data_IF_102838011948
#
_entry.id   IF_102838011948
#
_cell.length_a   1.000
_cell.length_b   1.000
_cell.length_c   1.000
_cell.angle_alpha   90.00
_cell.angle_beta   90.00
_cell.angle_gamma   90.00
#
_symmetry.space_group_name_H-M   'P 1'
#
loop_
_entity.id
_entity.type
_entity.pdbx_description
1 polymer ?
#
# COMPACT_ATOMS: atom_id res chain seq x y z
N UNK A 1 -2.97 11.14 -2.91
CA UNK A 1 -4.30 11.60 -2.57
C UNK A 1 -5.27 11.51 -3.96
N UNK A 2 -4.88 12.84 -4.46
CA UNK A 2 -5.27 13.68 -5.62
C UNK A 2 -5.43 12.33 -6.99
N UNK A 3 -3.66 12.47 -7.11
CA UNK A 3 -4.05 10.88 -7.96
C UNK A 3 -4.55 9.59 -8.20
N UNK A 4 -4.49 8.85 -6.77
CA UNK A 4 -5.32 8.13 -6.61
C UNK A 4 -6.61 8.46 -6.64
N UNK A 5 -7.14 9.10 -6.39
CA UNK A 5 -8.26 9.47 -6.09
C UNK A 5 -9.29 9.77 -7.93
N UNK A 6 -8.17 10.57 -8.76
CA UNK A 6 -8.63 10.24 -10.25
C UNK A 6 -8.57 9.25 -10.62
N UNK A 7 -7.33 8.52 -10.34
CA UNK A 7 -7.28 6.86 -10.86
C UNK A 7 -8.83 6.06 -10.59
N UNK A 8 -9.54 6.31 -9.07
CA UNK A 8 -10.02 5.86 -9.14
C UNK A 8 -11.45 5.99 -9.39
N UNK A 9 -11.67 7.15 -10.04
CA UNK A 9 -13.13 8.02 -10.64
C UNK A 9 -12.84 6.80 -12.24
N UNK A 10 -11.92 7.32 -12.49
CA UNK A 10 -11.71 6.83 -14.52
C UNK A 10 -12.13 5.23 -14.21
N UNK A 11 -11.27 4.51 -13.60
CA UNK A 11 -11.04 3.20 -13.77
C UNK A 11 -12.72 3.00 -13.02
N UNK A 12 -13.32 3.12 -12.37
CA UNK A 12 -14.69 3.67 -12.13
C UNK A 12 -15.86 3.61 -13.53
N UNK A 13 -15.28 4.87 -14.20
CA UNK A 13 -16.10 5.52 -15.46
C UNK A 13 -16.28 3.99 -16.14
N UNK A 14 -14.62 3.37 -16.17
CA UNK A 14 -14.34 2.34 -17.06
C UNK A 14 -14.87 1.29 -16.71
N UNK A 15 -15.61 1.04 -15.68
CA UNK A 15 -15.92 -0.71 -15.05
C UNK A 15 -15.29 -1.15 -15.16
N UNK A 16 -14.07 -0.53 -14.63
CA UNK A 16 -12.37 -1.58 -14.40
C UNK A 16 -12.90 -3.19 -13.32
N UNK A 17 -11.88 -3.94 -13.40
CA UNK A 17 -12.23 -5.09 -12.38
C UNK A 17 -12.11 -4.23 -10.53
N UNK A 18 -12.77 -4.57 -9.99
CA UNK A 18 -12.90 -3.96 -8.41
C UNK A 18 -11.80 -3.96 -7.94
N UNK A 19 -11.02 -5.15 -8.02
CA UNK A 19 -9.60 -5.14 -7.25
C UNK A 19 -8.53 -3.81 -7.90
N UNK A 20 -8.67 -3.32 -8.84
CA UNK A 20 -7.54 -2.62 -9.72
C UNK A 20 -8.20 -1.02 -9.51
N UNK A 21 -9.90 -0.59 -9.08
CA UNK A 21 -10.23 0.28 -8.54
C UNK A 21 -9.97 0.50 -7.14
N UNK A 22 -10.39 -0.83 -6.64
CA UNK A 22 -10.16 -0.68 -5.21
C UNK A 22 -8.29 -0.70 -4.78
N UNK A 23 -7.88 -0.51 -5.19
CA UNK A 23 -6.21 -0.61 -4.97
C UNK A 23 -5.99 0.52 -5.18
N UNK A 24 -6.57 1.57 -5.90
CA UNK A 24 -6.43 2.97 -6.30
C UNK A 24 -7.18 3.74 -5.28
N UNK A 25 -8.50 3.50 -4.35
CA UNK A 25 -9.43 3.99 -3.37
C UNK A 25 -8.59 3.29 -2.86
N UNK A 26 -7.51 2.21 -2.17
CA UNK A 26 -6.47 1.75 -0.84
C UNK A 26 -5.66 2.70 -0.75
N UNK A 27 -4.86 2.85 -2.01
CA UNK A 27 -3.88 4.32 -2.05
C UNK A 27 -4.40 5.47 -1.58
N UNK A 28 -5.72 6.27 -2.20
CA UNK A 28 -6.14 7.28 -1.40
C UNK A 28 -6.31 7.39 0.17
N UNK A 29 -7.32 6.49 0.68
CA UNK A 29 -7.17 6.43 2.56
C UNK A 29 -6.10 5.92 2.64
N UNK A 30 -5.23 4.86 2.53
CA UNK A 30 -4.12 4.92 2.88
C UNK A 30 -2.73 5.63 3.27
N UNK A 31 -3.34 6.64 2.42
CA UNK A 31 -1.99 8.35 2.34
C UNK A 31 -2.61 8.93 2.96
N UNK A 32 -4.12 9.25 2.94
CA UNK A 32 -4.71 10.33 4.23
C UNK A 32 -4.48 9.67 5.60
N UNK A 33 -4.58 8.84 6.06
CA UNK A 33 -3.83 7.87 6.98
C UNK A 33 -2.58 7.95 7.51
N UNK A 34 -1.64 7.29 6.81
CA UNK A 34 0.06 7.78 6.86
C UNK A 34 0.47 8.97 7.53
N UNK A 35 -0.54 10.09 6.49
CA UNK A 35 -0.09 11.39 6.68
C UNK A 35 -0.27 12.15 7.92
N UNK A 36 -1.72 11.80 8.44
CA UNK A 36 -1.98 11.75 9.85
C UNK A 36 -1.00 11.37 11.09
N UNK A 37 -0.61 9.53 11.00
CA UNK A 37 0.38 9.41 11.24
C UNK A 37 1.88 9.77 11.38
N UNK A 38 2.51 10.01 10.22
CA UNK A 38 3.50 10.95 9.68
C UNK A 38 3.97 12.10 10.71
N UNK A 39 2.87 13.26 10.92
CA UNK A 39 2.98 14.46 11.44
C UNK A 39 3.49 13.60 13.01
N UNK A 40 3.37 12.59 14.13
CA UNK A 40 3.74 12.25 15.00
C UNK A 40 5.26 11.16 15.01
N UNK A 41 4.77 10.55 13.93
CA UNK A 41 5.86 9.16 13.97
C UNK A 41 6.16 8.66 12.49
N UNK A 42 7.35 9.34 12.11
CA UNK A 42 7.54 9.38 10.74
C UNK A 42 7.60 8.10 9.77
N UNK A 43 6.70 7.14 9.77
CA UNK A 43 6.30 6.13 8.96
C UNK A 43 6.82 6.22 7.42
N UNK A 44 6.94 5.06 6.76
CA UNK A 44 7.49 4.75 5.79
C UNK A 44 6.31 4.75 4.83
N UNK A 45 5.95 5.61 4.00
CA UNK A 45 5.53 5.76 2.91
C UNK A 45 5.54 5.09 1.74
N UNK A 46 6.67 4.60 1.00
CA UNK A 46 7.63 3.53 0.13
C UNK A 46 7.26 2.09 0.91
N UNK A 47 7.70 1.94 2.20
CA UNK A 47 7.15 0.67 2.60
C UNK A 47 5.81 0.36 2.67
N UNK A 48 4.77 1.53 2.50
CA UNK A 48 3.23 0.97 3.03
C UNK A 48 2.69 1.17 1.50
N UNK A 49 3.44 1.80 0.63
CA UNK A 49 2.79 1.76 -0.78
C UNK A 49 3.01 0.70 -1.74
N UNK A 50 5.05 -0.40 -1.00
CA UNK A 50 4.47 -1.48 -1.96
C UNK A 50 3.64 -2.83 -1.31
N UNK A 51 3.36 -2.12 0.27
CA UNK A 51 2.75 -3.57 0.73
C UNK A 51 1.27 -3.55 0.47
N UNK A 52 0.64 -2.43 -0.24
CA UNK A 52 -0.84 -2.71 -1.03
C UNK A 52 -1.11 -3.39 -2.11
N UNK A 53 0.10 -3.06 -3.62
CA UNK A 53 0.00 -3.89 -4.72
C UNK A 53 0.30 -5.48 -4.06
N UNK A 54 1.18 -5.95 -2.81
CA UNK A 54 1.02 -7.08 -2.44
C UNK A 54 -0.08 -7.72 -2.45
N UNK A 55 -0.54 -7.13 -1.56
CA UNK A 55 -2.17 -7.55 -0.96
C UNK A 55 -3.34 -7.71 -1.82
N UNK A 56 -2.81 -6.68 -3.17
CA UNK A 56 -4.05 -6.81 -4.06
C UNK A 56 -3.75 -8.22 -5.03
N UNK A 57 -2.47 -8.37 -5.50
CA UNK A 57 -2.05 -9.95 -5.83
C UNK A 57 -1.99 -10.48 -5.14
N UNK A 58 -1.88 -11.02 -4.08
CA UNK A 58 -1.98 -12.20 -3.26
C UNK A 58 -3.63 -12.43 -3.43
N UNK A 59 -4.67 -11.51 -2.99
CA UNK A 59 -5.79 -11.73 -3.45
C UNK A 59 -6.46 -12.02 -4.80
N UNK A 60 -5.89 -11.74 -5.65
CA UNK A 60 -5.77 -12.38 -7.18
C UNK A 60 -5.66 -13.20 -7.32
N UNK A 61 -4.90 -14.19 -6.27
CA UNK A 61 -4.35 -15.37 -6.31
C UNK A 61 -3.08 -15.50 -6.96
N UNK A 62 -1.86 -14.72 -7.34
CA UNK A 62 -0.90 -14.68 -7.38
C UNK A 62 0.39 -14.68 -6.16
N UNK A 63 0.27 -16.19 -5.90
CA UNK A 63 1.19 -16.07 -4.32
C UNK A 63 2.55 -16.40 -5.19
N UNK A 64 3.20 -15.43 -4.92
CA UNK A 64 4.64 -15.28 -4.60
C UNK A 64 5.63 -14.71 -3.89
N UNK A 65 5.56 -15.77 -2.49
CA UNK A 65 5.91 -15.05 -1.41
C UNK A 65 7.46 -14.59 -1.28
N UNK A 66 8.21 -15.57 -1.78
CA UNK A 66 9.61 -15.28 -1.90
C UNK A 66 10.00 -14.02 -2.38
N UNK A 67 9.40 -13.59 -3.74
CA UNK A 67 9.75 -12.56 -4.92
C UNK A 67 8.47 -11.23 -4.06
N UNK A 68 7.57 -11.15 -3.20
CA UNK A 68 7.14 -10.19 -2.69
C UNK A 68 7.55 -9.95 -1.58
N UNK A 69 8.18 -10.84 -0.32
CA UNK A 69 8.58 -10.54 0.20
C UNK A 69 10.09 -10.41 -0.30
N UNK A 70 10.80 -10.49 -1.38
CA UNK A 70 12.12 -9.80 -1.42
C UNK A 70 11.97 -8.30 -1.89
N UNK A 71 10.70 -7.99 -2.37
CA UNK A 71 10.42 -6.33 -2.85
C UNK A 71 10.34 -5.43 -2.09
N UNK A 72 9.58 -6.34 -0.31
CA UNK A 72 9.33 -5.36 1.18
C UNK A 72 10.66 -5.19 1.41
N UNK A 73 12.01 -5.86 1.06
CA UNK A 73 12.96 -6.09 2.05
C UNK A 73 13.68 -5.21 1.26
N UNK A 74 13.82 -5.09 -0.33
CA UNK A 74 14.46 -4.38 -1.40
C UNK A 74 14.30 -2.58 -1.06
N UNK A 75 12.63 -2.64 -0.82
CA UNK A 75 12.24 -1.01 -0.76
C UNK A 75 12.75 -0.59 0.82
N UNK A 76 12.56 -1.48 1.51
CA UNK A 76 12.71 -1.07 2.92
C UNK A 76 13.90 -0.86 2.88
N UNK A 77 14.90 -1.47 3.02
CA UNK A 77 16.54 -1.64 3.13
C UNK A 77 16.73 -0.37 2.28
N UNK A 78 16.43 -0.07 1.25
CA UNK A 78 16.57 1.26 0.16
C UNK A 78 16.69 2.66 1.37
N UNK A 79 15.34 2.59 1.97
CA UNK A 79 15.39 3.84 3.00
C UNK A 79 15.77 3.36 3.98
N UNK A 80 16.40 2.82 4.38
CA UNK A 80 17.20 2.55 5.76
C UNK A 80 18.61 3.20 5.19
N UNK A 81 19.52 2.44 3.83
CA UNK A 81 20.72 2.83 3.99
C UNK A 81 20.89 4.25 3.39
N UNK A 82 19.86 4.93 2.69
CA UNK A 82 19.62 6.24 2.45
C UNK A 82 19.32 7.59 3.68
N UNK A 83 19.35 6.51 4.83
CA UNK A 83 19.36 6.88 6.43
C UNK A 83 18.01 7.88 6.36
N UNK A 84 16.85 7.58 5.14
CA UNK A 84 15.19 8.17 5.41
C UNK A 84 14.44 7.92 6.25
N UNK A 85 14.83 6.54 6.82
CA UNK A 85 13.80 6.21 7.43
C UNK A 85 14.63 4.98 8.67
N UNK A 86 14.17 4.92 9.87
CA UNK A 86 14.61 3.76 10.99
C UNK A 86 14.06 2.18 10.67
N UNK A 87 14.57 1.22 10.80
CA UNK A 87 13.97 -0.17 10.82
C UNK A 87 12.60 -0.49 11.47
N UNK A 88 12.20 0.55 12.21
CA UNK A 88 10.76 0.27 13.07
C UNK A 88 10.01 1.04 12.02
N UNK A 89 10.13 2.38 11.87
CA UNK A 89 9.32 3.41 10.51
C UNK A 89 8.97 2.24 9.32
N UNK A 90 10.09 1.46 8.67
CA UNK A 90 10.21 0.61 7.77
C UNK A 90 9.05 -0.56 7.82
N UNK A 91 9.40 -1.23 8.80
CA UNK A 91 8.46 -2.19 9.77
C UNK A 91 7.12 -1.63 9.87
N UNK A 92 6.56 -0.80 10.67
CA UNK A 92 5.27 0.00 10.97
C UNK A 92 4.88 0.15 9.09
N UNK A 93 5.14 0.60 8.65
CA UNK A 93 4.93 1.01 7.10
C UNK A 93 4.36 -0.28 6.25
N UNK A 94 5.27 -1.21 6.02
CA UNK A 94 4.98 -2.57 5.69
C UNK A 94 3.65 -3.45 6.42
N UNK A 95 3.75 -3.25 7.93
CA UNK A 95 2.69 -3.93 8.78
C UNK A 95 1.19 -3.24 8.01
N UNK A 96 1.11 -1.85 8.32
CA UNK A 96 0.08 -0.88 8.18
C UNK A 96 -0.43 -1.11 6.87
N UNK A 97 -0.02 -0.88 5.57
CA UNK A 97 0.28 -1.44 4.00
C UNK A 97 -0.49 -2.81 3.66
N UNK A 98 -0.13 -3.77 4.87
CA UNK A 98 -0.81 -4.81 4.74
C UNK A 98 -1.86 -5.25 5.07
N UNK A 99 -2.39 -4.30 6.36
CA UNK A 99 -3.35 -4.88 6.84
C UNK A 99 -4.67 -3.68 6.64
N UNK A 100 -4.13 -2.46 6.24
CA UNK A 100 -5.15 -1.54 5.55
C UNK A 100 -6.06 -1.82 4.84
N UNK A 101 -4.91 -2.44 3.48
CA UNK A 101 -5.34 -2.64 2.32
C UNK A 101 -5.84 -3.79 2.31
N UNK A 102 -5.78 -4.69 3.20
CA UNK A 102 -6.39 -6.19 3.15
C UNK A 102 -7.87 -5.99 3.69
N UNK A 103 -7.68 -4.97 4.58
CA UNK A 103 -9.39 -4.58 5.06
C UNK A 103 -10.11 -4.15 4.23
N UNK A 104 -9.69 -3.13 3.53
CA UNK A 104 -10.30 -2.06 2.76
C UNK A 104 -10.87 -2.83 1.60
N UNK A 105 -9.34 -3.45 0.80
CA UNK A 105 -10.51 -4.53 -0.35
C UNK A 105 -11.74 -5.90 0.20
N UNK A 106 -11.53 -6.26 1.24
CA UNK A 106 -12.65 -7.12 1.86
C UNK A 106 -14.00 -6.42 2.20
N UNK A 107 -13.58 -5.12 2.72
CA UNK A 107 -15.01 -4.44 3.13
C UNK A 107 -15.82 -3.81 2.30
N UNK A 108 -14.94 -3.44 0.91
CA UNK A 108 -15.32 -2.16 -0.29
C UNK A 108 -15.55 -3.07 -2.00
N UNK A 109 -14.58 -4.17 -1.67
CA UNK A 109 -14.34 -4.04 -3.08
C UNK A 109 -14.74 -5.65 -3.25
N UNK A 110 -14.40 -7.17 -2.43
CA UNK A 110 -14.74 -7.97 -2.72
C UNK A 110 -16.26 -8.21 -1.86
#
# INVERSE_FOLDING_TARGET
IVYSGIGFLMLNSLDAGNLTQGLMFCYMINTIIIMFITRYWKISIHAFGVAAPIVALWIHGAHFPILMSGMMILVGWSRVILKAHSVSQVFAGHLLGLLLTWIQLHLFFL
#
